data_IF_607581442682
#
_entry.id   IF_607581442682
#
_cell.length_a   1.000
_cell.length_b   1.000
_cell.length_c   1.000
_cell.angle_alpha   90.00
_cell.angle_beta   90.00
_cell.angle_gamma   90.00
#
_symmetry.space_group_name_H-M   'P 1'
#
loop_
_entity.id
_entity.type
_entity.pdbx_description
1 polymer ?
#
# COMPACT_ATOMS: atom_id res chain seq x y z
N UNK A 1 -36.22 -2.11 -10.64
CA UNK A 1 -34.39 -1.21 -11.38
C UNK A 1 -33.85 -1.09 -10.41
N UNK A 2 -32.84 -2.10 -9.95
CA UNK A 2 -31.69 -1.89 -9.59
C UNK A 2 -30.61 -2.13 -10.09
N UNK A 3 -29.93 -0.66 -9.75
CA UNK A 3 -28.92 -0.33 -10.82
C UNK A 3 -27.91 0.94 -9.66
N UNK A 4 -27.04 0.45 -8.53
CA UNK A 4 -26.00 1.17 -8.59
C UNK A 4 -25.06 1.13 -7.08
N UNK A 5 -24.67 0.16 -7.23
CA UNK A 5 -23.38 -0.41 -5.95
C UNK A 5 -22.55 -0.93 -7.17
N UNK A 6 -22.05 -0.65 -8.03
CA UNK A 6 -20.61 -0.92 -8.12
C UNK A 6 -19.30 0.45 -7.86
N UNK A 7 -19.58 0.15 -6.54
CA UNK A 7 -18.18 0.33 -5.66
C UNK A 7 -17.50 -0.42 -6.22
N UNK A 8 -16.12 0.31 -7.33
CA UNK A 8 -14.85 -0.14 -7.82
C UNK A 8 -14.69 -1.28 -6.36
N UNK A 9 -14.64 -2.65 -6.50
CA UNK A 9 -14.05 -3.65 -5.70
C UNK A 9 -12.64 -3.94 -5.56
N UNK A 10 -12.20 -3.42 -6.44
CA UNK A 10 -10.46 -3.49 -6.16
C UNK A 10 -10.11 -2.53 -5.63
N UNK A 11 -8.74 -3.28 -4.88
CA UNK A 11 -8.05 -2.16 -3.58
C UNK A 11 -7.26 -1.53 -4.53
N UNK A 12 -7.10 0.07 -3.85
CA UNK A 12 -6.04 1.26 -3.65
C UNK A 12 -5.19 0.43 -4.57
N UNK A 13 -4.40 1.03 -5.50
CA UNK A 13 -2.89 0.60 -5.82
C UNK A 13 -2.03 1.92 -6.34
N UNK A 14 -0.83 1.82 -5.72
CA UNK A 14 0.30 2.75 -6.60
C UNK A 14 0.05 2.82 -8.24
N UNK A 15 -0.66 4.03 -8.66
CA UNK A 15 -0.79 4.06 -10.21
C UNK A 15 0.80 4.87 -10.85
N UNK A 16 1.94 5.06 -9.81
CA UNK A 16 2.61 5.90 -10.09
C UNK A 16 4.00 6.21 -9.59
N UNK A 17 5.01 5.82 -9.80
CA UNK A 17 6.69 5.71 -8.88
C UNK A 17 6.52 7.41 -9.18
N UNK A 18 6.90 8.37 -8.11
CA UNK A 18 7.36 9.32 -8.58
C UNK A 18 8.94 9.61 -8.48
N UNK A 19 9.89 9.75 -8.90
CA UNK A 19 11.40 10.06 -8.66
C UNK A 19 11.74 11.71 -8.11
N UNK A 20 12.26 12.05 -7.32
CA UNK A 20 12.94 13.30 -7.09
C UNK A 20 13.88 13.52 -8.22
N UNK A 21 13.38 14.74 -8.55
CA UNK A 21 13.99 15.51 -9.80
C UNK A 21 15.91 15.82 -9.44
N UNK A 22 16.62 14.87 -10.09
CA UNK A 22 17.95 15.28 -10.67
C UNK A 22 18.17 16.35 -11.10
N UNK A 23 18.27 17.44 -10.41
CA UNK A 23 19.05 18.76 -11.34
C UNK A 23 20.57 18.65 -11.65
N UNK A 24 21.37 17.40 -11.16
CA UNK A 24 22.46 17.08 -11.09
C UNK A 24 23.29 15.81 -11.36
N UNK A 25 24.32 15.73 -12.36
CA UNK A 25 24.59 14.29 -12.40
C UNK A 25 25.28 13.22 -11.84
N UNK A 26 24.44 12.64 -10.62
CA UNK A 26 24.14 11.67 -10.45
C UNK A 26 23.23 10.72 -9.88
N UNK A 27 23.01 9.50 -10.96
CA UNK A 27 22.31 8.68 -10.72
C UNK A 27 22.66 7.91 -9.68
N UNK A 28 22.01 7.96 -8.12
CA UNK A 28 22.21 7.17 -7.42
C UNK A 28 20.57 7.60 -6.51
N UNK A 29 19.95 8.45 -6.95
CA UNK A 29 18.57 8.74 -5.99
C UNK A 29 18.34 7.78 -5.00
N UNK A 30 18.19 8.32 -3.84
CA UNK A 30 18.30 8.01 -2.84
C UNK A 30 16.54 6.90 -2.74
N UNK A 31 16.47 5.79 -2.80
CA UNK A 31 15.20 4.84 -2.88
C UNK A 31 14.69 5.66 -2.00
N UNK A 32 14.66 6.15 -0.57
CA UNK A 32 14.28 6.86 0.54
C UNK A 32 13.62 7.95 0.38
N UNK A 33 13.96 8.78 -0.48
CA UNK A 33 13.21 9.85 -1.04
C UNK A 33 12.12 9.86 -2.54
N UNK A 34 12.38 8.66 -3.00
CA UNK A 34 10.51 8.12 -3.75
C UNK A 34 9.54 8.50 -3.58
N UNK A 35 8.35 8.90 -4.11
CA UNK A 35 7.11 9.36 -3.15
C UNK A 35 6.16 8.36 -4.46
N UNK A 36 5.03 7.77 -3.94
CA UNK A 36 4.52 6.57 -4.76
C UNK A 36 2.95 7.63 -4.61
N UNK A 37 2.64 7.72 -6.09
CA UNK A 37 1.10 8.38 -6.42
C UNK A 37 0.17 6.82 -6.21
N UNK A 38 -1.31 6.97 -5.24
CA UNK A 38 -1.95 6.06 -5.21
C UNK A 38 -3.27 6.69 -5.80
N UNK A 39 -4.26 5.70 -6.77
CA UNK A 39 -4.93 6.21 -7.18
C UNK A 39 -6.45 6.17 -6.02
N UNK A 40 -6.30 6.11 -5.18
CA UNK A 40 -7.38 6.56 -4.47
C UNK A 40 -6.61 7.16 -3.31
N UNK A 41 -8.06 8.12 -2.42
CA UNK A 41 -7.57 9.69 -1.69
C UNK A 41 -9.02 9.33 -0.55
N UNK A 42 -9.01 10.73 0.08
CA UNK A 42 -10.28 10.90 0.74
C UNK A 42 -11.71 10.01 0.48
N UNK A 43 -11.86 10.23 -0.79
CA UNK A 43 -13.20 9.88 -1.39
C UNK A 43 -13.09 8.27 -0.70
N UNK A 44 -12.11 7.44 -0.31
CA UNK A 44 -12.11 5.86 0.05
C UNK A 44 -10.83 5.99 1.63
N UNK A 45 -11.62 6.72 1.91
CA UNK A 45 -11.02 6.88 3.47
C UNK A 45 -9.61 6.73 3.53
N UNK A 46 -8.72 7.40 2.84
CA UNK A 46 -7.32 7.80 2.72
C UNK A 46 -6.89 9.05 3.13
N UNK A 47 -6.20 9.25 4.15
CA UNK A 47 -6.12 10.41 4.72
C UNK A 47 -4.67 10.99 4.92
N UNK A 48 -4.12 11.86 5.17
CA UNK A 48 -2.78 12.32 5.14
C UNK A 48 -2.27 11.43 7.10
N UNK A 49 -1.32 11.20 6.88
CA UNK A 49 -0.70 10.48 8.37
C UNK A 49 -1.04 8.90 8.25
N UNK A 50 -2.13 8.53 7.01
CA UNK A 50 -2.23 7.45 7.67
C UNK A 50 -0.96 5.88 7.33
N UNK A 51 -0.74 4.97 8.18
CA UNK A 51 -0.14 4.08 8.12
C UNK A 51 -0.82 2.83 6.98
N UNK A 52 -0.32 2.18 5.93
CA UNK A 52 -1.09 1.45 5.13
C UNK A 52 -0.15 0.45 4.69
N UNK A 53 -0.87 -1.04 4.56
CA UNK A 53 0.25 -2.00 4.44
C UNK A 53 0.08 -2.06 2.93
N UNK A 54 1.23 -2.64 2.30
CA UNK A 54 1.16 -2.76 0.74
C UNK A 54 1.63 -4.02 0.64
N UNK A 55 1.18 -4.34 -0.86
CA UNK A 55 0.93 -6.00 -0.69
C UNK A 55 1.64 -5.97 -2.47
N UNK A 56 2.59 -7.00 -3.01
CA UNK A 56 2.93 -7.29 -4.22
C UNK A 56 2.15 -8.53 -4.59
N UNK A 57 1.30 -8.13 -5.49
CA UNK A 57 0.72 -9.84 -6.48
C UNK A 57 1.87 -10.46 -7.05
N UNK A 58 1.69 -11.65 -6.99
CA UNK A 58 2.79 -12.67 -7.58
C UNK A 58 1.79 -13.92 -8.08
N UNK A 59 1.99 -14.54 -9.52
CA UNK A 59 1.54 -15.30 -10.50
C UNK A 59 2.68 -16.29 -10.39
N UNK A 60 2.78 -17.27 -9.28
CA UNK A 60 3.95 -18.14 -9.54
C UNK A 60 3.70 -19.21 -10.21
N UNK A 61 2.55 -19.83 -10.16
CA UNK A 61 2.07 -21.34 -10.99
C UNK A 61 1.15 -20.81 -12.30
N UNK A 62 1.48 -20.94 -13.57
CA UNK A 62 0.32 -20.89 -14.82
C UNK A 62 -0.75 -21.28 -14.46
N UNK A 63 -1.95 -21.54 -14.38
CA UNK A 63 -3.56 -21.48 -14.35
C UNK A 63 -3.88 -21.85 -12.59
N UNK A 64 -2.97 -21.02 -11.59
CA UNK A 64 -3.90 -20.68 -10.59
C UNK A 64 -4.23 -19.76 -10.25
N UNK A 65 -5.98 -19.83 -10.36
CA UNK A 65 -7.08 -18.59 -10.31
C UNK A 65 -6.35 -17.61 -9.65
N UNK A 66 -5.59 -17.90 -8.42
CA UNK A 66 -5.64 -16.85 -6.95
C UNK A 66 -4.02 -16.18 -7.59
N UNK A 67 -3.54 -15.24 -7.35
CA UNK A 67 -2.27 -14.42 -7.17
C UNK A 67 -1.92 -14.49 -5.45
N UNK A 68 -1.04 -14.34 -5.41
CA UNK A 68 -0.15 -14.84 -4.10
C UNK A 68 -0.24 -13.24 -4.10
N UNK A 69 -0.14 -12.46 -2.60
CA UNK A 69 -0.20 -11.60 -2.27
C UNK A 69 0.93 -11.74 -0.92
N UNK A 70 2.16 -10.64 -1.31
CA UNK A 70 3.36 -11.14 -0.13
C UNK A 70 3.14 -9.14 0.19
N UNK A 71 3.19 -9.42 1.92
CA UNK A 71 3.18 -7.84 2.35
C UNK A 71 5.15 -7.09 1.94
N UNK A 72 4.95 -7.13 1.19
CA UNK A 72 6.61 -5.74 1.01
C UNK A 72 7.06 -4.92 2.24
N UNK A 73 5.71 -4.58 2.35
CA UNK A 73 6.09 -2.81 3.72
C UNK A 73 4.65 -2.31 3.70
N UNK A 74 5.30 -0.94 4.34
CA UNK A 74 4.14 0.01 4.85
C UNK A 74 4.53 1.65 3.55
N UNK A 75 3.56 2.03 3.53
CA UNK A 75 3.02 3.46 3.17
C UNK A 75 2.51 4.73 4.07
N UNK A 76 3.44 5.30 4.24
CA UNK A 76 2.89 6.36 5.14
C UNK A 76 2.41 7.54 3.90
N UNK A 77 1.04 8.47 4.02
CA UNK A 77 0.46 8.40 3.32
C UNK A 77 0.90 10.34 4.02
N UNK A 78 1.77 11.18 2.96
CA UNK A 78 2.03 12.61 2.83
C UNK A 78 1.17 13.44 2.57
N UNK A 79 0.39 13.40 1.83
CA UNK A 79 -0.91 14.12 1.25
C UNK A 79 -2.16 12.97 0.69
N UNK A 80 -3.26 14.04 0.89
CA UNK A 80 -4.42 13.45 0.48
C UNK A 80 -5.25 14.12 -0.20
N UNK A 81 -5.40 13.75 -1.39
CA UNK A 81 -7.26 14.36 -2.08
C UNK A 81 -8.18 13.76 -2.32
N UNK A 82 -9.19 14.29 -2.98
CA UNK A 82 -10.42 13.52 -2.99
C UNK A 82 -10.34 12.27 -3.54
N UNK A 83 -9.90 12.29 -4.70
CA UNK A 83 -9.79 11.05 -5.86
C UNK A 83 -7.92 10.51 -5.92
N UNK A 84 -7.37 10.87 -5.27
CA UNK A 84 -5.52 10.28 -4.91
C UNK A 84 -5.20 10.52 -4.05
N UNK A 85 -4.00 10.02 -3.47
CA UNK A 85 -2.82 10.16 -2.53
C UNK A 85 -1.68 10.50 -3.04
N UNK A 86 -0.54 10.74 -1.86
CA UNK A 86 1.00 10.49 -2.19
C UNK A 86 1.56 10.05 -0.82
N UNK A 87 2.52 9.23 -1.07
CA UNK A 87 2.84 8.72 0.24
C UNK A 87 4.37 8.49 0.18
N UNK A 88 4.70 7.95 1.19
CA UNK A 88 6.33 7.20 1.06
C UNK A 88 6.52 5.67 1.65
N UNK A 89 7.28 5.33 1.00
CA UNK A 89 7.25 3.65 1.27
C UNK A 89 8.73 3.10 2.09
N UNK A 90 8.32 2.67 3.14
CA UNK A 90 8.91 1.58 4.10
C UNK A 90 8.93 0.33 3.62
N UNK A 91 10.02 -0.05 3.69
CA UNK A 91 9.80 -1.47 3.06
C UNK A 91 10.13 -2.37 4.47
N UNK A 92 9.78 -3.31 4.39
CA UNK A 92 9.89 -4.67 5.09
C UNK A 92 11.07 -5.45 4.42
N UNK A 93 12.18 -5.25 5.43
CA UNK A 93 12.67 -5.92 4.86
C UNK A 93 13.65 -7.27 4.90
N UNK A 94 12.72 -8.19 5.75
CA UNK A 94 12.80 -9.89 6.10
C UNK A 94 11.62 -10.07 5.23
N UNK A 95 10.78 -9.66 4.23
CA UNK A 95 9.68 -9.92 3.54
C UNK A 95 10.40 -10.03 2.06
N UNK A 96 11.32 -8.47 1.61
CA UNK A 96 11.67 -7.84 0.36
C UNK A 96 13.13 -8.70 0.46
N UNK A 97 13.87 -8.85 1.05
CA UNK A 97 15.57 -9.78 0.86
C UNK A 97 14.90 -11.31 0.19
N UNK A 98 13.46 -11.67 0.50
CA UNK A 98 13.13 -13.39 -0.19
C UNK A 98 13.81 -12.93 -1.76
N UNK A 99 14.34 -14.36 -2.41
CA UNK A 99 14.32 -14.47 -3.99
C UNK A 99 13.53 -14.05 -4.48
N UNK A 100 11.96 -13.94 -4.29
CA UNK A 100 10.77 -14.55 -5.12
C UNK A 100 10.44 -12.73 -5.39
N UNK A 101 11.27 -11.66 -4.23
CA UNK A 101 10.74 -10.51 -4.43
C UNK A 101 12.40 -9.67 -4.89
N UNK A 102 11.97 -9.29 -6.52
CA UNK A 102 13.47 -8.98 -7.09
C UNK A 102 13.50 -7.80 -7.04
N UNK A 103 12.42 -7.05 -6.54
CA UNK A 103 12.37 -5.20 -6.57
C UNK A 103 12.21 -4.92 -5.11
N UNK A 104 13.30 -4.62 -4.49
CA UNK A 104 13.08 -4.47 -2.81
C UNK A 104 12.64 -2.90 -2.81
N UNK A 105 11.48 -2.49 -3.55
CA UNK A 105 10.66 -1.09 -3.18
C UNK A 105 9.22 -1.16 -3.80
N UNK A 106 8.86 -0.40 -3.49
CA UNK A 106 7.52 -0.46 -4.01
C UNK A 106 7.47 -0.33 -5.82
N UNK A 107 6.74 -0.30 -6.14
CA UNK A 107 6.05 -0.76 -7.65
C UNK A 107 4.82 -0.16 -7.80
N UNK A 108 4.63 -0.02 -9.30
CA UNK A 108 3.26 0.39 -9.79
C UNK A 108 2.37 -0.84 -9.78
N UNK A 109 1.01 -1.08 -9.43
CA UNK A 109 0.02 -1.80 -9.50
C UNK A 109 0.30 -2.61 -7.84
N UNK A 110 1.45 -2.30 -7.57
CA UNK A 110 1.27 -2.70 -5.63
C UNK A 110 0.01 -2.05 -5.19
N UNK A 111 -0.50 -2.91 -3.87
CA UNK A 111 -1.78 -3.06 -3.38
C UNK A 111 -1.48 -2.56 -2.14
N UNK A 112 -2.26 -1.19 -1.78
CA UNK A 112 -2.32 -0.27 -0.46
C UNK A 112 -3.19 -0.42 0.13
N UNK A 113 -3.58 -0.92 1.20
CA UNK A 113 -4.42 -1.48 2.18
C UNK A 113 -4.71 -0.70 3.17
N UNK A 114 -5.33 -0.77 4.16
CA UNK A 114 -5.67 0.00 5.53
C UNK A 114 -4.49 -1.56 6.47
N UNK A 115 -3.84 -0.40 7.44
CA UNK A 115 -3.69 -1.62 8.19
C UNK A 115 -4.65 -1.52 9.53
N UNK A 116 -5.28 -3.09 9.39
CA UNK A 116 -5.95 -3.50 10.76
C UNK A 116 -4.94 -3.38 12.31
N UNK A 117 -5.23 -2.84 12.92
CA UNK A 117 -4.76 -2.45 14.23
C UNK A 117 -6.20 -3.35 15.16
N UNK A 118 -5.83 -4.43 15.65
CA UNK A 118 -6.81 -4.43 16.49
C UNK A 118 -6.14 -4.21 17.64
N UNK A 119 -7.22 -3.21 18.57
CA UNK A 119 -6.94 -3.10 19.67
C UNK A 119 -7.38 -4.43 20.88
N UNK A 120 -6.70 -4.46 21.82
CA UNK A 120 -7.10 -5.19 23.33
C UNK A 120 -8.60 -5.18 23.75
N UNK A 121 -9.08 -4.05 23.67
CA UNK A 121 -10.38 -3.11 24.03
C UNK A 121 -11.47 -3.62 22.76
N UNK A 122 -11.37 -3.76 21.86
CA UNK A 122 -12.29 -4.54 20.81
C UNK A 122 -12.66 -5.62 20.96
N UNK A 123 -11.80 -6.28 21.53
CA UNK A 123 -11.85 -7.84 21.14
C UNK A 123 -12.76 -8.41 22.81
N UNK A 124 -11.96 -7.74 23.70
CA UNK A 124 -12.87 -8.27 25.54
C UNK A 124 -13.49 -6.83 25.99
N UNK A 125 -14.49 -7.14 26.06
CA UNK A 125 -15.53 -6.60 27.29
C UNK A 125 -14.58 -6.25 28.81
N UNK A 126 -14.48 -5.01 28.80
CA UNK A 126 -13.76 -5.65 30.30
C UNK A 126 -14.81 -6.39 31.32
N UNK A 127 -14.73 -7.31 31.79
CA UNK A 127 -15.48 -8.42 32.51
C UNK A 127 -15.38 -7.73 33.46
N UNK A 128 -17.06 -7.71 33.42
CA UNK A 128 -17.70 -7.49 35.13
C UNK A 128 -17.36 -8.65 36.21
N UNK A 129 -16.07 -8.77 36.70
CA UNK A 129 -15.46 -9.08 37.65
C UNK A 129 -16.73 -9.00 38.87
N UNK A 130 -17.50 -9.59 39.36
CA UNK A 130 -18.45 -9.68 40.27
C UNK A 130 -17.43 -10.22 41.37
#
# INVERSE_FOLDING_TARGET
MLSRWRRSSSPSRIHRVINPVSTDLEVATDKKERRYYIDRGQRSSINKGDLRNVYREKRIVPGLPVAIRVFIGTMLIEASQQSSSVGRFVPNEKAISRPMIRYKTAMKSDIVVPRLVIDNSVLFDSGMAL
#
